data_IF_905450824096
#
_entry.id   IF_905450824096
#
_cell.length_a   1.000
_cell.length_b   1.000
_cell.length_c   1.000
_cell.angle_alpha   90.00
_cell.angle_beta   90.00
_cell.angle_gamma   90.00
#
_symmetry.space_group_name_H-M   'P 1'
#
loop_
_entity.id
_entity.type
_entity.pdbx_description
1 polymer ?
#
# COMPACT_ATOMS: atom_id res chain seq x y z
N UNK A 1 -3.56 -7.20 6.50
CA UNK A 1 -4.21 -6.49 5.82
C UNK A 1 -4.77 -5.14 6.24
N UNK A 2 -5.94 -5.18 6.78
CA UNK A 2 -6.07 -3.76 7.42
C UNK A 2 -5.33 -2.80 8.70
N UNK A 3 -4.66 -3.74 9.25
CA UNK A 3 -3.41 -3.21 9.71
C UNK A 3 -2.39 -2.55 9.53
N UNK A 4 -2.12 -3.56 8.41
CA UNK A 4 -0.51 -3.00 7.52
C UNK A 4 -1.11 -1.34 7.40
N UNK A 5 -2.43 -1.15 6.68
CA UNK A 5 -2.71 -0.42 5.94
C UNK A 5 -2.89 0.98 6.60
N UNK A 6 -3.59 1.14 7.98
CA UNK A 6 -3.83 1.29 8.96
C UNK A 6 -2.43 2.13 9.74
N UNK A 7 -1.25 1.36 9.76
CA UNK A 7 0.12 1.77 10.22
C UNK A 7 0.29 2.69 9.19
N UNK A 8 0.15 2.62 7.82
CA UNK A 8 0.49 3.58 6.50
C UNK A 8 0.11 5.11 6.53
N UNK A 9 -1.17 4.81 6.90
CA UNK A 9 -1.90 6.12 6.52
C UNK A 9 -1.26 7.29 7.01
N UNK A 10 -0.89 7.14 8.78
CA UNK A 10 0.06 8.27 9.04
C UNK A 10 0.95 9.37 8.19
N UNK A 11 1.43 8.73 7.21
CA UNK A 11 2.05 9.52 6.27
C UNK A 11 1.40 10.32 5.20
N UNK A 12 -0.11 10.72 5.74
CA UNK A 12 -0.71 11.32 5.05
C UNK A 12 -0.62 11.73 3.30
N UNK A 13 -0.77 13.12 2.66
CA UNK A 13 -0.87 13.36 1.55
C UNK A 13 0.80 13.01 0.82
N UNK A 14 1.82 13.09 1.64
CA UNK A 14 3.35 12.83 1.08
C UNK A 14 3.01 11.22 0.77
N UNK A 15 2.55 10.77 0.92
CA UNK A 15 2.43 8.90 0.55
C UNK A 15 1.27 8.63 -0.31
N UNK A 16 1.73 7.85 -1.40
CA UNK A 16 0.49 7.03 -2.44
C UNK A 16 0.53 5.93 -1.33
N UNK A 17 -0.04 5.13 -1.30
CA UNK A 17 -0.88 3.64 -0.95
C UNK A 17 -1.26 2.99 -1.77
N UNK A 18 -0.62 1.84 -2.63
CA UNK A 18 -1.42 1.07 -3.83
C UNK A 18 -1.31 -0.20 -2.92
N UNK A 19 -2.29 -0.67 -2.85
CA UNK A 19 -2.84 -2.10 -2.25
C UNK A 19 -2.94 -2.46 -3.82
N UNK A 20 -2.41 -3.75 -4.01
CA UNK A 20 -1.88 -5.09 -5.13
C UNK A 20 -2.67 -6.20 -4.61
N UNK A 21 -3.86 -6.43 -5.16
CA UNK A 21 -4.43 -7.56 -4.94
C UNK A 21 -4.57 -8.84 -5.93
N UNK A 22 -3.27 -9.63 -5.84
CA UNK A 22 -2.40 -10.32 -6.74
C UNK A 22 -3.80 -11.59 -6.85
N UNK A 23 -5.29 -11.42 -7.35
CA UNK A 23 -6.10 -12.43 -8.00
C UNK A 23 -6.04 -13.39 -6.53
N UNK A 24 -6.74 -13.07 -5.34
CA UNK A 24 -7.18 -13.39 -3.89
C UNK A 24 -8.21 -13.73 -4.35
N UNK A 25 -8.87 -15.09 -4.22
CA UNK A 25 -10.12 -15.44 -4.49
C UNK A 25 -10.81 -16.32 -3.08
N UNK A 26 -10.11 -16.84 -2.13
CA UNK A 26 -10.15 -17.26 -0.65
C UNK A 26 -10.94 -16.06 0.68
N UNK A 27 -10.38 -14.67 0.36
CA UNK A 27 -10.97 -13.66 1.37
C UNK A 27 -11.39 -12.58 0.94
N UNK A 28 -11.82 -11.65 1.63
CA UNK A 28 -12.09 -10.47 1.48
C UNK A 28 -11.02 -9.14 0.89
N UNK A 29 -9.95 -9.50 0.65
CA UNK A 29 -8.54 -8.87 0.18
C UNK A 29 -9.26 -7.79 -0.94
N UNK A 30 -9.64 -8.25 -2.03
CA UNK A 30 -9.87 -7.56 -2.91
C UNK A 30 -11.06 -6.21 -2.70
N UNK A 31 -11.98 -6.74 -1.94
CA UNK A 31 -13.28 -5.96 -0.87
C UNK A 31 -12.34 -4.82 -0.06
N UNK A 32 -11.39 -5.21 0.80
CA UNK A 32 -10.79 -4.24 1.93
C UNK A 32 -10.12 -3.21 0.76
N UNK A 33 -9.38 -3.72 -0.01
CA UNK A 33 -8.75 -2.55 -1.08
C UNK A 33 -9.64 -1.65 -1.64
N UNK A 34 -10.61 -2.50 -2.12
CA UNK A 34 -11.94 -1.53 -2.92
C UNK A 34 -12.34 -0.29 -1.51
N UNK A 35 -12.51 -0.62 -0.46
CA UNK A 35 -12.88 -0.04 0.85
C UNK A 35 -12.14 0.98 1.35
N UNK A 36 -10.60 0.51 1.26
CA UNK A 36 -9.54 2.12 1.76
C UNK A 36 -9.17 2.57 0.32
N UNK A 37 -9.40 2.41 -0.74
CA UNK A 37 -9.61 3.96 -1.91
C UNK A 37 -10.93 4.54 -2.07
N UNK A 38 -11.99 3.98 -1.52
CA UNK A 38 -13.18 5.07 -1.63
C UNK A 38 -12.88 5.67 -0.18
N UNK A 39 -12.50 5.19 1.24
CA UNK A 39 -12.44 5.94 2.40
C UNK A 39 -11.07 6.76 2.14
N UNK A 40 -10.33 7.11 1.29
CA UNK A 40 -9.02 7.83 1.58
C UNK A 40 -8.66 7.72 0.74
N UNK A 41 -9.71 8.39 -0.80
CA UNK A 41 -9.32 9.29 -2.01
C UNK A 41 -8.02 9.34 -2.48
N UNK A 42 -7.48 9.26 -3.37
CA UNK A 42 -6.01 10.48 -3.20
C UNK A 42 -5.17 9.89 -2.66
N UNK A 43 -4.75 9.11 -1.38
CA UNK A 43 -3.92 8.53 -0.43
C UNK A 43 -3.77 7.05 -0.76
N UNK A 44 -4.61 5.90 -0.76
CA UNK A 44 -5.05 4.85 -1.33
C UNK A 44 -5.75 4.51 -2.70
N UNK A 45 -5.15 3.47 -3.07
CA UNK A 45 -5.56 3.56 -4.81
C UNK A 45 -5.45 1.58 -4.95
N UNK A 46 -6.46 1.03 -5.54
CA UNK A 46 -7.10 -0.28 -5.41
C UNK A 46 -6.48 -0.42 -6.60
N UNK A 47 -5.71 -1.78 -6.83
CA UNK A 47 -4.89 -2.49 -8.00
C UNK A 47 -5.39 -3.99 -8.01
N UNK A 48 -5.97 -4.34 -9.18
CA UNK A 48 -6.76 -6.14 -9.23
C UNK A 48 -5.71 -6.50 -10.02
N UNK A 49 -4.96 -7.76 -9.86
CA UNK A 49 -4.39 -8.83 -11.46
C UNK A 49 -5.21 -9.84 -11.17
N UNK A 50 -4.78 -10.71 -12.12
CA UNK A 50 -4.60 -12.57 -12.01
C UNK A 50 -3.14 -12.47 -11.40
N UNK A 51 -3.32 -13.59 -10.27
CA UNK A 51 -2.37 -14.18 -9.40
C UNK A 51 -1.07 -14.30 -10.65
N UNK A 52 0.11 -13.74 -10.15
CA UNK A 52 1.31 -13.53 -10.71
C UNK A 52 2.41 -14.24 -9.84
N UNK A 53 1.78 -14.15 -8.45
CA UNK A 53 2.85 -14.06 -6.86
C UNK A 53 3.40 -13.03 -6.58
N UNK A 54 3.80 -12.95 -5.40
CA UNK A 54 4.74 -11.37 -4.53
C UNK A 54 5.48 -10.41 -5.83
N UNK A 55 6.13 -11.08 -6.72
CA UNK A 55 6.95 -10.17 -7.61
C UNK A 55 6.49 -9.93 -8.62
N UNK A 56 5.34 -10.04 -8.51
CA UNK A 56 4.73 -9.74 -9.87
C UNK A 56 3.74 -8.75 -9.21
N UNK A 57 2.93 -8.89 -8.28
CA UNK A 57 2.43 -7.98 -7.15
C UNK A 57 3.39 -6.51 -6.94
N UNK A 58 4.60 -6.82 -6.65
CA UNK A 58 5.60 -5.89 -6.25
C UNK A 58 5.65 -4.99 -8.10
N UNK A 59 6.33 -5.69 -8.69
CA UNK A 59 5.94 -5.24 -9.68
C UNK A 59 5.13 -4.50 -11.06
N UNK A 60 3.73 -4.53 -10.21
CA UNK A 60 2.31 -3.95 -10.68
C UNK A 60 2.66 -2.51 -9.84
N UNK A 61 2.49 -2.89 -8.68
CA UNK A 61 2.79 -1.72 -7.39
C UNK A 61 3.73 -0.36 -8.62
N UNK A 62 5.40 -0.66 -8.45
CA UNK A 62 5.86 0.03 -8.94
C UNK A 62 5.37 0.75 -10.66
N UNK A 63 5.10 -0.59 -11.12
CA UNK A 63 4.51 0.61 -12.69
C UNK A 63 3.48 1.35 -12.60
N UNK A 64 2.51 1.22 -11.12
CA UNK A 64 1.60 2.23 -10.83
C UNK A 64 2.06 3.35 -10.11
N UNK A 65 2.93 3.36 -9.57
CA UNK A 65 4.15 4.20 -8.21
C UNK A 65 3.68 5.91 -9.20
N UNK A 66 3.59 6.93 -8.50
CA UNK A 66 4.04 8.18 -9.18
C UNK A 66 5.15 8.78 -7.99
N UNK A 67 5.12 8.32 -6.36
CA UNK A 67 6.37 8.67 -5.94
C UNK A 67 7.70 8.25 -6.30
N UNK A 68 8.86 9.29 -6.07
CA UNK A 68 10.01 9.32 -5.84
C UNK A 68 10.51 7.84 -5.32
N UNK A 69 9.83 7.41 -4.18
CA UNK A 69 10.37 6.59 -3.44
C UNK A 69 9.38 5.71 -3.33
N UNK A 70 10.21 4.21 -3.22
CA UNK A 70 8.95 2.68 -3.26
C UNK A 70 9.93 2.01 -2.25
N UNK A 71 8.73 1.92 -1.44
CA UNK A 71 8.44 0.59 -0.17
C UNK A 71 7.55 -0.50 -0.25
N UNK A 72 8.23 -1.52 -0.44
CA UNK A 72 7.44 -3.05 -0.26
C UNK A 72 6.77 -3.23 1.05
N UNK A 73 5.90 -3.12 1.88
CA UNK A 73 5.14 -3.50 3.17
C UNK A 73 4.71 -4.80 2.73
N UNK A 74 4.56 -5.84 3.59
CA UNK A 74 4.11 -7.53 3.17
C UNK A 74 2.63 -7.31 4.03
N UNK A 75 1.24 -7.58 3.57
CA UNK A 75 0.03 -7.35 3.81
C UNK A 75 0.09 -8.24 4.98
N UNK A 76 0.67 -8.87 6.04
CA UNK A 76 0.61 -8.97 7.27
C UNK A 76 1.69 -8.57 8.17
N UNK A 77 2.56 -7.66 7.66
CA UNK A 77 3.66 -6.74 8.65
C UNK A 77 3.16 -5.33 8.48
N UNK A 78 3.76 -4.53 9.47
CA UNK A 78 3.11 -3.51 10.05
C UNK A 78 4.23 -2.32 9.71
N UNK A 79 4.00 -0.96 10.12
CA UNK A 79 5.09 -0.30 10.63
C UNK A 79 4.79 0.38 11.64
N UNK A 80 5.88 0.47 12.43
CA UNK A 80 6.02 1.45 14.02
C UNK A 80 6.09 3.29 13.51
N UNK A 81 4.99 3.78 14.24
CA UNK A 81 4.61 5.05 13.40
C UNK A 81 5.69 6.12 13.66
N UNK A 82 6.24 5.89 14.89
CA UNK A 82 7.18 7.09 15.52
C UNK A 82 8.45 6.91 14.18
N UNK A 83 9.33 5.38 14.17
CA UNK A 83 10.20 5.21 13.10
C UNK A 83 9.60 5.56 11.60
N UNK A 84 8.27 5.07 11.14
CA UNK A 84 8.21 5.97 10.21
C UNK A 84 7.92 7.30 9.34
N UNK A 85 7.55 7.94 10.97
CA UNK A 85 7.97 9.67 10.86
C UNK A 85 9.11 10.14 10.27
N UNK A 86 10.07 9.17 11.40
CA UNK A 86 11.93 9.58 10.93
C UNK A 86 12.35 9.41 9.80
N UNK A 87 11.70 8.00 8.68
CA UNK A 87 12.16 7.84 7.42
C UNK A 87 11.71 9.06 6.84
N UNK A 88 9.92 9.22 7.16
CA UNK A 88 9.42 10.63 6.22
C UNK A 88 9.97 11.70 6.09
N UNK A 89 10.52 12.29 7.40
CA UNK A 89 11.41 13.53 8.01
C UNK A 89 12.94 13.35 7.38
N UNK A 90 13.62 11.91 6.92
CA UNK A 90 14.86 12.02 6.68
C UNK A 90 14.83 12.71 5.09
N UNK A 91 13.74 11.22 4.10
CA UNK A 91 13.64 11.37 2.88
C UNK A 91 13.14 12.74 2.62
N UNK A 92 12.44 14.07 3.17
CA UNK A 92 12.11 15.01 2.54
C UNK A 92 13.50 15.91 2.06
N UNK A 93 14.73 15.36 2.47
CA UNK A 93 16.11 16.21 2.58
C UNK A 93 16.80 15.82 1.26
#
# INVERSE_FOLDING_TARGET
MRHCIESLLPGGDEVEILIVDDGSTKDRTAEIADEYERKYPGICRAIHQENGGHGEAVNAGLRNAAGIYYKVVDSDDWVDEAAYQEILATLRR
#
